data_IF_301949997125
#
_entry.id   IF_301949997125
#
_cell.length_a   1.000
_cell.length_b   1.000
_cell.length_c   1.000
_cell.angle_alpha   90.00
_cell.angle_beta   90.00
_cell.angle_gamma   90.00
#
_symmetry.space_group_name_H-M   'P 1'
#
loop_
_entity.id
_entity.type
_entity.pdbx_description
1 polymer ?
#
# COMPACT_ATOMS: atom_id res chain seq x y z
N UNK A 1 -7.68 -1.85 -0.09
CA UNK A 1 -8.61 -0.92 -1.07
C UNK A 1 -7.85 -1.64 -2.69
N UNK A 2 -8.85 -1.18 -3.67
CA UNK A 2 -8.77 -1.87 -4.80
C UNK A 2 -7.58 -1.10 -5.89
N UNK A 3 -6.76 -1.11 -5.59
CA UNK A 3 -6.06 -0.67 -7.04
C UNK A 3 -6.43 -1.21 -8.13
N UNK A 4 -6.74 -1.98 -8.44
CA UNK A 4 -7.48 -2.31 -9.67
C UNK A 4 -8.33 -1.01 -10.51
N UNK A 5 -9.10 -0.80 -9.53
CA UNK A 5 -9.80 0.52 -9.82
C UNK A 5 -9.25 1.54 -10.68
N UNK A 6 -7.90 1.68 -10.52
CA UNK A 6 -7.17 3.00 -10.52
C UNK A 6 -6.53 2.13 -12.20
N UNK A 7 -6.05 0.59 -12.45
CA UNK A 7 -5.37 0.37 -14.10
C UNK A 7 -6.55 0.21 -15.23
N UNK A 8 -8.24 0.23 -14.76
CA UNK A 8 -9.02 0.39 -15.80
C UNK A 8 -8.62 1.01 -16.76
N UNK A 9 -8.59 0.61 -17.74
CA UNK A 9 -8.09 1.44 -19.25
C UNK A 9 -8.88 3.30 -19.44
N UNK A 10 -9.78 3.50 -18.86
CA UNK A 10 -10.21 4.93 -19.25
C UNK A 10 -9.95 5.89 -18.42
N UNK A 11 -9.05 5.04 -17.21
CA UNK A 11 -8.98 6.13 -16.34
C UNK A 11 -6.97 6.13 -15.78
N UNK A 12 -6.62 5.16 -16.41
CA UNK A 12 -5.46 4.22 -16.29
C UNK A 12 -4.17 5.73 -16.33
N UNK A 13 -4.52 6.36 -17.81
CA UNK A 13 -3.37 7.15 -18.19
C UNK A 13 -3.64 8.50 -17.15
N UNK A 14 -5.12 8.73 -16.83
CA UNK A 14 -4.90 9.96 -15.27
C UNK A 14 -4.67 9.57 -14.27
N UNK A 15 -5.09 8.29 -13.79
CA UNK A 15 -4.51 8.09 -12.48
C UNK A 15 -2.42 7.37 -12.18
N UNK A 16 -2.25 6.63 -13.16
CA UNK A 16 -0.45 6.83 -13.40
C UNK A 16 0.09 7.67 -12.51
N UNK A 17 0.02 8.89 -12.58
CA UNK A 17 0.70 9.79 -11.91
C UNK A 17 0.47 9.56 -10.59
N UNK A 18 -0.95 9.17 -9.87
CA UNK A 18 -1.16 9.50 -8.58
C UNK A 18 0.42 8.55 -7.73
N UNK A 19 0.10 7.48 -8.72
CA UNK A 19 1.11 6.30 -7.46
C UNK A 19 2.79 7.07 -8.27
N UNK A 20 3.02 7.15 -9.30
CA UNK A 20 4.24 7.60 -9.55
C UNK A 20 4.75 8.78 -8.76
N UNK A 21 4.41 9.87 -8.44
CA UNK A 21 4.61 10.96 -8.02
C UNK A 21 4.35 11.38 -6.37
N UNK A 22 4.08 10.74 -5.73
CA UNK A 22 3.89 11.04 -4.23
C UNK A 22 4.97 11.12 -3.29
N UNK A 23 5.32 12.21 -2.41
CA UNK A 23 6.74 12.32 -2.17
C UNK A 23 6.50 11.22 -0.85
N UNK A 24 5.44 10.51 -0.30
CA UNK A 24 5.33 9.79 0.70
C UNK A 24 4.32 8.63 1.18
N UNK A 25 4.72 7.19 0.40
CA UNK A 25 3.77 6.49 0.48
C UNK A 25 3.55 5.44 1.91
N UNK A 26 2.76 5.05 1.94
CA UNK A 26 2.25 4.09 3.36
C UNK A 26 1.97 2.78 2.80
N UNK A 27 2.88 1.43 2.48
CA UNK A 27 2.17 0.90 1.98
C UNK A 27 2.11 -0.45 2.98
N UNK A 28 0.48 -0.89 3.08
CA UNK A 28 0.14 -1.55 4.31
C UNK A 28 0.03 -2.91 3.05
N UNK A 29 -0.52 -3.91 3.70
CA UNK A 29 -0.94 -5.19 2.89
C UNK A 29 -1.48 -5.07 1.83
N UNK A 30 -0.64 -5.91 0.57
CA UNK A 30 -1.43 -5.85 -0.24
C UNK A 30 -2.52 -6.33 -0.85
N UNK A 31 -2.83 -7.20 -0.19
CA UNK A 31 -4.32 -7.91 0.08
C UNK A 31 -4.65 -8.98 -1.49
N UNK A 32 -5.23 -8.96 -2.38
CA UNK A 32 -5.53 -10.18 -3.10
C UNK A 32 -5.32 -9.94 -4.50
N UNK A 33 -4.80 -8.58 -4.78
CA UNK A 33 -4.28 -8.04 -5.99
C UNK A 33 -3.09 -8.89 -7.03
N UNK A 34 -2.96 -8.92 -8.08
CA UNK A 34 -2.04 -9.42 -8.81
C UNK A 34 -0.49 -8.95 -8.70
N UNK A 35 0.34 -9.37 -7.76
CA UNK A 35 1.23 -9.55 -7.78
C UNK A 35 2.55 -8.53 -8.36
N UNK A 36 1.98 -8.95 -9.54
CA UNK A 36 2.86 -8.32 -10.89
C UNK A 36 2.36 -6.77 -11.15
N UNK A 37 1.13 -6.72 -11.25
CA UNK A 37 0.05 -5.54 -11.33
C UNK A 37 0.58 -4.94 -10.21
N UNK A 38 0.60 -4.95 -9.04
CA UNK A 38 0.57 -4.30 -7.69
C UNK A 38 2.23 -3.82 -7.71
N UNK A 39 3.51 -4.66 -7.55
CA UNK A 39 4.69 -4.21 -8.08
C UNK A 39 5.41 -3.09 -9.05
N UNK A 40 4.10 -3.29 -10.32
CA UNK A 40 4.56 -2.31 -11.59
C UNK A 40 3.58 -0.99 -10.98
N UNK A 41 2.46 -1.16 -10.55
CA UNK A 41 1.92 0.25 -10.17
C UNK A 41 2.40 0.97 -9.14
N UNK A 42 2.99 0.12 -8.01
CA UNK A 42 3.74 0.79 -6.96
C UNK A 42 5.35 1.27 -6.99
N UNK A 43 5.75 0.64 -8.20
CA UNK A 43 7.23 0.33 -8.02
C UNK A 43 8.02 -0.11 -7.19
N UNK A 44 7.75 -1.42 -6.90
CA UNK A 44 8.32 -2.00 -5.55
C UNK A 44 8.98 -3.05 -6.53
N UNK A 45 10.07 -3.68 -5.47
CA UNK A 45 11.08 -5.31 -5.68
C UNK A 45 10.30 -5.86 -4.92
N UNK A 46 10.80 -7.26 -5.53
CA UNK A 46 10.22 -8.30 -5.45
C UNK A 46 10.67 -9.01 -3.50
N UNK A 47 11.31 -8.04 -3.13
CA UNK A 47 11.96 -8.32 -1.53
C UNK A 47 10.83 -7.30 -0.67
N UNK A 48 10.52 -6.11 -1.22
CA UNK A 48 9.59 -5.12 -1.09
C UNK A 48 8.52 -5.64 -0.67
N UNK A 49 7.78 -6.47 -1.99
CA UNK A 49 6.38 -7.22 -1.67
C UNK A 49 6.14 -7.83 -0.34
N UNK A 50 7.47 -8.92 -0.82
CA UNK A 50 7.65 -9.82 0.14
C UNK A 50 7.44 -9.55 1.84
N UNK A 51 8.03 -8.38 1.80
CA UNK A 51 7.68 -7.54 3.45
C UNK A 51 6.59 -7.60 3.76
N UNK A 52 5.39 -7.02 2.88
CA UNK A 52 3.76 -6.68 3.25
C UNK A 52 2.62 -7.20 2.86
N UNK A 53 3.11 -8.49 1.62
CA UNK A 53 2.04 -9.41 1.43
C UNK A 53 1.66 -10.21 2.36
N UNK A 54 2.06 -10.63 3.48
CA UNK A 54 1.31 -10.94 4.79
C UNK A 54 1.10 -9.73 5.56
N UNK A 55 -0.20 -10.31 6.39
CA UNK A 55 -0.86 -9.10 6.78
C UNK A 55 -0.47 -9.18 7.83
N UNK A 56 0.48 -8.43 8.39
CA UNK A 56 1.17 -7.73 9.85
C UNK A 56 0.47 -6.45 10.30
N UNK A 57 -0.46 -6.28 12.09
CA UNK A 57 -0.89 -5.09 12.08
C UNK A 57 -0.10 -4.16 12.56
N UNK A 58 -0.53 -3.16 11.73
CA UNK A 58 0.76 -1.75 12.12
C UNK A 58 1.60 -1.60 11.59
N UNK A 59 2.52 -3.03 10.71
CA UNK A 59 3.52 -2.87 10.06
C UNK A 59 3.26 -2.70 8.61
N UNK A 60 4.26 -1.66 8.17
CA UNK A 60 4.13 -0.38 6.78
C UNK A 60 5.44 -1.06 6.09
N UNK A 61 5.33 -0.68 4.92
CA UNK A 61 6.45 -0.22 4.07
C UNK A 61 6.25 1.04 4.00
N UNK A 62 7.02 2.11 4.43
CA UNK A 62 7.32 3.27 4.15
C UNK A 62 8.30 3.75 2.92
N UNK A 63 7.85 4.57 1.90
CA UNK A 63 8.10 5.16 0.50
C UNK A 63 8.37 6.66 0.58
N UNK A 64 9.74 6.77 0.32
CA UNK A 64 9.55 8.17 0.02
C UNK A 64 10.53 8.48 -0.88
N UNK A 65 10.49 8.96 -2.18
CA UNK A 65 11.74 8.84 -3.73
C UNK A 65 12.14 7.32 -3.51
N UNK A 66 13.72 7.32 -3.54
CA UNK A 66 14.26 6.27 -3.15
C UNK A 66 14.25 5.63 -2.11
N UNK A 67 13.73 6.22 -1.06
CA UNK A 67 14.36 5.85 0.02
C UNK A 67 12.56 4.71 0.97
N UNK A 68 13.29 3.81 1.72
CA UNK A 68 12.42 2.88 1.84
C UNK A 68 12.62 2.03 2.92
N UNK A 69 11.48 2.26 4.22
CA UNK A 69 11.90 1.78 5.33
C UNK A 69 10.97 0.73 5.76
N UNK A 70 10.72 -0.10 6.96
CA UNK A 70 10.23 -0.69 7.26
C UNK A 70 9.65 -0.37 8.56
N UNK A 71 8.34 0.53 8.55
CA UNK A 71 7.95 0.94 10.04
C UNK A 71 6.66 0.07 10.59
N UNK A 72 6.92 0.21 12.03
CA UNK A 72 5.93 0.17 12.91
C UNK A 72 4.66 1.03 13.43
N UNK A 73 3.78 1.22 13.05
CA UNK A 73 2.59 2.53 13.35
C UNK A 73 2.06 2.16 14.09
N UNK A 74 2.32 2.50 15.40
CA UNK A 74 1.17 2.34 16.97
C UNK A 74 0.58 3.61 16.48
N UNK A 75 -0.79 3.80 16.49
CA UNK A 75 -1.54 4.46 16.39
C UNK A 75 -2.67 4.25 18.14
N UNK A 76 -2.27 4.66 19.48
CA UNK A 76 -3.11 5.02 20.59
C UNK A 76 -4.26 4.74 20.57
N UNK A 77 -5.54 5.88 19.56
CA UNK A 77 -6.43 6.02 19.47
C UNK A 77 -7.36 5.55 18.74
N UNK A 78 -6.76 4.44 17.97
CA UNK A 78 -7.53 3.77 16.54
C UNK A 78 -8.38 2.86 17.24
N UNK A 79 -8.65 2.07 18.21
CA UNK A 79 -9.69 1.58 19.16
C UNK A 79 -10.78 2.24 18.91
N UNK A 80 -10.68 3.43 19.38
CA UNK A 80 -11.87 4.65 19.76
C UNK A 80 -12.58 4.54 18.37
N UNK A 81 -11.74 4.59 17.34
CA UNK A 81 -12.17 4.64 15.89
C UNK A 81 -12.73 3.89 15.15
N UNK A 82 -12.07 2.34 14.83
CA UNK A 82 -12.48 1.56 14.35
C UNK A 82 -13.45 0.67 14.95
N UNK A 83 -14.08 1.02 16.16
CA UNK A 83 -14.83 0.29 16.71
C UNK A 83 -14.40 -1.28 17.45
N UNK A 84 -15.10 -2.31 17.64
CA UNK A 84 -15.42 -3.59 17.55
C UNK A 84 -15.22 -4.55 17.01
N UNK A 85 -16.05 -3.95 15.90
CA UNK A 85 -15.60 -4.50 14.47
C UNK A 85 -14.86 -4.46 13.69
N UNK A 86 -13.56 -4.46 14.17
CA UNK A 86 -12.22 -4.71 13.28
C UNK A 86 -12.82 -4.59 11.52
N UNK A 87 -12.52 -3.85 11.20
CA UNK A 87 -12.29 -3.31 9.61
C UNK A 87 -10.63 -4.49 9.38
N UNK A 88 -11.39 -5.39 8.44
CA UNK A 88 -10.33 -6.46 7.95
C UNK A 88 -9.31 -5.46 6.73
#
# INVERSE_FOLDING_TARGET
QNLEDFDQEQVREMTKPLFSIPPHQFLFNAGSIDKRSYMEMLQLDEAEYNLIKFPQRGVCLYKCGNERYLLEVHAPIKEKLFGTAGGR
#
